data_IF_934461410708
#
_entry.id   IF_934461410708
#
_cell.length_a   1.000
_cell.length_b   1.000
_cell.length_c   1.000
_cell.angle_alpha   90.00
_cell.angle_beta   90.00
_cell.angle_gamma   90.00
#
_symmetry.space_group_name_H-M   'P 1'
#
loop_
_entity.id
_entity.type
_entity.pdbx_description
1 polymer ?
#
# COMPACT_ATOMS: atom_id res chain seq x y z
N UNK A 1 -3.31 18.23 17.03
CA UNK A 1 -2.82 17.91 16.00
C UNK A 1 -3.44 16.06 15.60
N UNK A 2 -3.68 15.14 16.40
CA UNK A 2 -4.64 14.15 15.56
C UNK A 2 -6.18 14.26 15.01
N UNK A 3 -6.57 15.18 15.70
CA UNK A 3 -8.40 15.64 15.28
C UNK A 3 -8.20 16.02 13.74
N UNK A 4 -7.05 17.32 13.19
CA UNK A 4 -6.70 17.70 12.36
C UNK A 4 -6.28 17.09 11.20
N UNK A 5 -5.46 15.97 11.63
CA UNK A 5 -5.01 15.13 10.73
C UNK A 5 -6.43 14.10 10.07
N UNK A 6 -6.83 13.85 11.09
CA UNK A 6 -7.31 12.40 11.34
C UNK A 6 -8.99 13.36 10.09
N UNK A 7 -9.45 14.42 10.55
CA UNK A 7 -10.49 15.63 9.66
C UNK A 7 -9.86 15.38 8.32
N UNK A 8 -8.62 16.25 7.92
CA UNK A 8 -8.15 15.90 6.65
C UNK A 8 -7.84 14.58 5.61
N UNK A 9 -7.49 13.92 6.48
CA UNK A 9 -8.03 12.68 5.55
C UNK A 9 -9.11 11.95 5.26
N UNK A 10 -10.18 12.57 5.97
CA UNK A 10 -11.82 12.35 5.65
C UNK A 10 -12.32 12.69 4.80
N UNK A 11 -11.56 14.64 4.71
CA UNK A 11 -12.09 15.47 3.55
C UNK A 11 -11.36 15.05 2.09
N UNK A 12 -10.09 14.58 2.35
CA UNK A 12 -9.20 14.20 1.14
C UNK A 12 -9.89 13.08 0.66
N UNK A 13 -10.59 12.34 1.47
CA UNK A 13 -11.35 11.06 0.51
C UNK A 13 -12.71 11.38 0.23
N UNK A 14 -13.02 12.05 0.86
CA UNK A 14 -14.90 12.82 -0.18
C UNK A 14 -14.23 13.66 -1.44
N UNK A 15 -13.01 14.29 -0.87
CA UNK A 15 -12.61 15.21 -2.06
C UNK A 15 -12.05 14.09 -3.37
N UNK A 16 -11.38 13.58 -3.14
CA UNK A 16 -11.43 11.83 -4.28
C UNK A 16 -12.29 11.17 -5.11
N UNK A 17 -13.44 11.01 -4.26
CA UNK A 17 -14.88 9.89 -3.82
C UNK A 17 -15.48 11.47 -5.55
N UNK A 18 -15.34 12.33 -5.14
CA UNK A 18 -16.41 13.51 -5.83
C UNK A 18 -15.44 13.57 -7.47
N UNK A 19 -14.23 14.05 -7.00
CA UNK A 19 -13.26 13.39 -8.07
C UNK A 19 -13.59 12.52 -9.56
N UNK A 20 -13.72 11.46 -8.66
CA UNK A 20 -13.70 10.36 -9.28
C UNK A 20 -14.91 10.11 -10.20
N UNK A 21 -15.76 10.80 -10.23
CA UNK A 21 -16.60 11.23 -11.36
C UNK A 21 -16.07 11.40 -13.05
N UNK A 22 -14.74 12.56 -12.40
CA UNK A 22 -14.52 13.26 -13.81
C UNK A 22 -13.13 12.82 -14.27
N UNK A 23 -12.37 12.34 -13.26
CA UNK A 23 -10.99 12.23 -13.67
C UNK A 23 -10.76 10.91 -12.95
N UNK A 24 -10.05 10.06 -14.15
CA UNK A 24 -9.63 8.68 -14.27
C UNK A 24 -8.83 8.19 -13.35
N UNK A 25 -7.94 8.71 -13.13
CA UNK A 25 -6.95 8.46 -12.28
C UNK A 25 -7.47 8.50 -10.65
N UNK A 26 -8.47 9.40 -10.11
CA UNK A 26 -9.34 9.61 -8.86
C UNK A 26 -10.29 8.08 -8.70
N UNK A 27 -10.57 7.83 -9.95
CA UNK A 27 -11.62 6.50 -10.34
C UNK A 27 -10.97 5.18 -9.90
N UNK A 28 -9.89 5.19 -10.78
CA UNK A 28 -8.60 4.21 -10.30
C UNK A 28 -8.04 3.82 -8.64
N UNK A 29 -8.26 4.92 -8.27
CA UNK A 29 -8.00 5.45 -6.27
C UNK A 29 -9.07 4.65 -5.54
N UNK A 30 -10.08 4.86 -6.07
CA UNK A 30 -11.24 3.93 -5.33
C UNK A 30 -11.60 2.83 -5.48
N UNK A 31 -11.49 2.55 -6.80
CA UNK A 31 -12.04 0.94 -7.61
C UNK A 31 -10.69 0.12 -6.89
N UNK A 32 -9.48 0.80 -6.87
CA UNK A 32 -8.51 -0.15 -6.33
C UNK A 32 -8.33 -0.45 -4.84
N UNK A 33 -9.23 0.56 -4.36
CA UNK A 33 -9.36 0.70 -2.07
C UNK A 33 -10.84 -0.26 -1.96
N UNK A 34 -11.40 -0.77 -3.26
CA UNK A 34 -12.78 -0.92 -2.50
C UNK A 34 -12.90 -2.37 -2.14
N UNK A 35 -13.16 -2.92 -1.27
CA UNK A 35 -12.65 -4.03 -0.53
C UNK A 35 -11.70 -4.20 -0.17
N UNK A 36 -10.47 -3.60 -0.02
CA UNK A 36 -9.22 -3.87 -0.24
C UNK A 36 -8.55 -4.71 1.42
N UNK A 37 -9.51 -4.03 2.45
CA UNK A 37 -8.48 -5.20 3.51
C UNK A 37 -9.18 -6.85 3.41
N UNK A 38 -10.53 -6.94 2.83
CA UNK A 38 -10.72 -8.17 2.94
C UNK A 38 -10.21 -8.63 1.64
N UNK A 39 -9.61 -8.44 0.43
CA UNK A 39 -9.12 -8.99 -0.29
C UNK A 39 -7.48 -9.58 -0.12
N UNK A 40 -6.76 -8.28 0.85
CA UNK A 40 -5.84 -8.72 1.15
C UNK A 40 -5.70 -9.63 2.03
N UNK A 41 -6.66 -9.83 3.40
CA UNK A 41 -7.31 -11.08 4.47
C UNK A 41 -7.08 -12.35 3.33
N UNK A 42 -7.74 -12.31 2.40
CA UNK A 42 -8.33 -13.14 1.63
C UNK A 42 -7.06 -13.77 0.68
N UNK A 43 -5.82 -12.98 0.57
CA UNK A 43 -4.92 -13.15 -0.13
C UNK A 43 -3.76 -13.56 0.77
N UNK A 44 -3.56 -12.76 2.13
CA UNK A 44 -2.25 -13.47 2.49
C UNK A 44 -2.29 -14.20 3.56
N UNK A 45 -1.43 -15.18 4.01
CA UNK A 45 -1.86 -16.01 4.73
C UNK A 45 -0.53 -16.05 5.56
N UNK A 46 -1.49 -16.29 7.32
CA UNK A 46 -1.13 -15.90 8.27
C UNK A 46 0.31 -16.57 8.92
N UNK A 47 0.91 -17.65 8.00
CA UNK A 47 2.41 -17.72 8.26
C UNK A 47 3.30 -17.53 7.61
N UNK A 48 2.96 -16.15 6.48
CA UNK A 48 4.17 -15.93 5.75
C UNK A 48 4.84 -15.23 6.70
N UNK A 49 6.43 -15.30 6.44
CA UNK A 49 7.22 -14.30 6.75
C UNK A 49 7.41 -13.00 5.72
N UNK A 50 6.40 -12.21 6.13
CA UNK A 50 6.16 -11.03 5.26
C UNK A 50 7.14 -9.85 5.82
N UNK A 51 7.74 -9.20 4.28
CA UNK A 51 8.69 -7.84 4.43
C UNK A 51 7.65 -7.00 3.47
N UNK A 52 7.14 -5.92 4.05
CA UNK A 52 6.40 -4.84 3.63
C UNK A 52 7.23 -3.77 2.94
N UNK A 53 6.67 -3.66 1.67
CA UNK A 53 7.56 -2.92 1.26
C UNK A 53 6.45 -1.40 0.77
N UNK A 54 6.57 -0.15 1.08
CA UNK A 54 6.15 1.24 1.04
C UNK A 54 6.53 1.82 -0.22
N UNK A 55 5.63 2.26 -1.42
CA UNK A 55 6.10 2.86 -2.10
C UNK A 55 5.11 3.83 -2.63
N UNK A 56 5.12 5.23 -2.31
CA UNK A 56 3.68 5.97 -2.83
C UNK A 56 3.54 6.34 -4.28
N UNK A 57 4.63 5.90 -4.96
CA UNK A 57 4.84 6.05 -6.29
C UNK A 57 5.91 5.68 -6.98
N UNK A 58 5.61 5.86 -8.50
CA UNK A 58 6.73 4.79 -9.47
C UNK A 58 8.38 5.35 -8.70
N UNK A 59 8.52 6.69 -8.92
CA UNK A 59 9.91 6.93 -8.80
C UNK A 59 10.54 6.57 -7.68
N UNK A 60 9.37 6.54 -6.26
CA UNK A 60 9.86 5.45 -5.07
C UNK A 60 10.54 4.16 -5.44
N UNK A 61 9.20 3.41 -5.87
CA UNK A 61 9.24 2.39 -6.05
C UNK A 61 10.89 1.85 -6.83
N UNK A 62 11.25 2.39 -8.11
CA UNK A 62 12.49 2.27 -9.06
C UNK A 62 13.65 2.20 -8.04
N UNK A 63 13.40 3.28 -6.81
CA UNK A 63 14.93 3.24 -5.85
C UNK A 63 14.43 2.56 -4.90
N UNK A 64 13.90 1.85 -4.69
CA UNK A 64 13.66 0.76 -3.86
C UNK A 64 13.65 -0.59 -4.63
N UNK A 65 13.34 -0.84 -5.63
CA UNK A 65 13.30 -1.77 -6.33
C UNK A 65 14.81 -2.79 -6.46
N UNK A 66 15.72 -2.11 -6.32
CA UNK A 66 16.79 -3.13 -6.01
C UNK A 66 17.55 -3.92 -4.91
N UNK A 67 16.64 -2.98 -3.71
CA UNK A 67 16.51 -3.75 -2.35
C UNK A 67 15.47 -4.79 -2.48
N UNK A 68 14.58 -4.92 -3.63
CA UNK A 68 13.30 -5.76 -3.17
C UNK A 68 13.70 -6.66 -3.93
N UNK A 69 14.65 -6.98 -4.85
CA UNK A 69 15.07 -7.91 -5.61
C UNK A 69 16.50 -8.38 -5.00
N UNK A 70 17.03 -7.70 -4.40
CA UNK A 70 18.58 -8.22 -3.63
C UNK A 70 18.16 -9.11 -2.07
N UNK A 71 16.50 -8.93 -1.60
CA UNK A 71 16.38 -9.65 -0.65
C UNK A 71 15.59 -10.72 -0.95
N UNK A 72 14.26 -10.65 -2.00
CA UNK A 72 13.74 -11.90 -2.60
C UNK A 72 14.91 -12.59 -3.11
N UNK A 73 16.26 -12.69 -3.86
CA UNK A 73 17.10 -13.26 -3.99
C UNK A 73 17.72 -14.05 -2.60
N UNK A 74 18.08 -13.30 -1.58
CA UNK A 74 19.08 -13.65 -0.19
C UNK A 74 18.36 -14.29 0.57
N UNK A 75 16.45 -14.15 0.26
CA UNK A 75 16.12 -14.74 1.11
C UNK A 75 14.50 -15.45 0.68
N UNK A 76 14.49 -16.07 0.14
CA UNK A 76 13.69 -16.85 -1.45
C UNK A 76 12.30 -17.48 0.02
N UNK A 77 12.77 -17.54 1.02
CA UNK A 77 11.17 -17.88 1.94
C UNK A 77 10.26 -17.16 2.57
N UNK A 78 11.18 -15.74 2.15
CA UNK A 78 10.13 -14.41 2.66
C UNK A 78 9.34 -14.02 1.64
N UNK A 79 8.48 -13.75 2.10
CA UNK A 79 7.40 -13.15 1.01
C UNK A 79 7.29 -11.58 0.84
N UNK A 80 7.19 -11.28 0.10
CA UNK A 80 7.45 -9.72 -0.01
C UNK A 80 5.78 -8.92 -0.62
N UNK A 81 5.40 -8.20 0.70
CA UNK A 81 4.04 -7.33 0.25
C UNK A 81 4.17 -5.93 -0.35
N UNK A 82 3.90 -5.59 -1.16
CA UNK A 82 4.82 -4.42 -2.07
C UNK A 82 3.26 -3.77 -1.97
N UNK A 83 2.97 -2.21 -1.19
CA UNK A 83 1.89 -1.44 -1.31
C UNK A 83 2.66 -0.07 -1.91
N UNK A 84 1.20 0.14 -2.89
CA UNK A 84 1.58 1.73 -3.49
C UNK A 84 0.03 2.70 -2.80
N UNK A 85 0.47 4.28 -3.15
CA UNK A 85 -0.29 4.46 -2.57
C UNK A 85 -0.99 5.45 -3.79
N UNK A 86 -0.38 5.64 -5.04
CA UNK A 86 -0.82 6.99 -6.45
C UNK A 86 -1.38 5.39 -7.04
N UNK A 87 -2.27 6.06 -8.39
CA UNK A 87 -2.58 4.79 -8.88
C UNK A 87 -1.70 4.84 -10.08
N UNK A 88 -0.97 5.62 -10.33
CA UNK A 88 0.17 5.65 -11.61
C UNK A 88 1.39 4.35 -11.20
N UNK A 89 1.44 4.21 -10.23
CA UNK A 89 2.68 3.66 -9.46
C UNK A 89 1.84 1.66 -9.61
N UNK A 90 0.73 1.43 -9.09
CA UNK A 90 -0.16 0.46 -8.85
C UNK A 90 -0.40 0.23 -10.16
N UNK A 91 -1.17 1.03 -11.16
CA UNK A 91 -1.56 0.35 -12.27
C UNK A 91 -0.34 -0.39 -13.66
N UNK A 92 0.83 0.42 -13.13
CA UNK A 92 2.27 -0.22 -14.02
C UNK A 92 3.09 -1.36 -13.24
N UNK A 93 2.81 -1.26 -12.07
CA UNK A 93 3.52 -2.50 -10.98
C UNK A 93 2.82 -3.50 -10.37
N UNK A 94 1.35 -3.16 -10.56
CA UNK A 94 0.49 -4.57 -10.05
C UNK A 94 0.71 -5.72 -10.42
N UNK A 95 1.87 -6.60 -11.31
CA UNK A 95 2.10 -7.47 -11.77
C UNK A 95 3.75 -7.59 -11.83
N UNK A 96 3.86 -7.19 -10.91
CA UNK A 96 5.79 -7.08 -10.28
C UNK A 96 6.07 -8.31 -10.13
N UNK A 97 6.76 -9.12 -10.54
CA UNK A 97 7.18 -10.55 -10.51
C UNK A 97 7.95 -11.06 -9.61
N UNK A 98 9.01 -9.97 -8.80
CA UNK A 98 9.76 -9.91 -7.67
C UNK A 98 8.74 -9.90 -6.37
N UNK A 99 7.27 -9.37 -6.00
CA UNK A 99 6.94 -9.13 -5.24
C UNK A 99 5.85 -10.18 -4.92
N UNK A 100 5.26 -10.92 -3.67
CA UNK A 100 4.62 -12.43 -3.38
C UNK A 100 2.84 -11.77 -3.36
N UNK A 101 2.83 -10.33 -2.59
CA UNK A 101 1.58 -9.57 -2.74
C UNK A 101 1.65 -8.52 -3.33
N UNK A 102 0.52 -7.84 -4.13
CA UNK A 102 0.84 -6.18 -4.52
C UNK A 102 -0.76 -5.35 -4.20
N UNK A 103 -0.66 -4.79 -3.03
CA UNK A 103 -2.06 -4.16 -2.74
C UNK A 103 -1.89 -2.45 -3.04
N UNK A 104 -2.72 -1.33 -3.51
CA UNK A 104 -2.71 0.11 -2.76
C UNK A 104 -2.71 -0.37 -1.04
N UNK A 105 -2.09 1.01 -0.46
CA UNK A 105 -1.95 1.07 0.96
C UNK A 105 -3.27 2.16 1.09
N UNK A 106 -4.12 1.21 1.95
CA UNK A 106 -5.40 2.12 2.98
C UNK A 106 -5.41 2.90 2.94
N UNK A 107 -6.10 4.19 2.85
CA UNK A 107 -6.35 5.75 3.51
C UNK A 107 -5.76 5.36 4.95
N UNK A 108 -5.05 6.16 5.26
CA UNK A 108 -5.01 6.59 6.46
C UNK A 108 -5.32 6.88 7.85
N UNK A 109 -6.59 5.67 8.01
CA UNK A 109 -7.66 6.31 8.89
C UNK A 109 -6.66 5.22 10.28
N UNK A 110 -7.18 5.75 11.15
CA UNK A 110 -6.19 4.40 12.77
C UNK A 110 -7.07 3.49 12.24
N UNK A 111 -8.56 3.13 12.13
CA UNK A 111 -8.96 1.77 12.06
C UNK A 111 -8.59 0.95 11.22
N UNK A 112 -8.25 1.49 9.64
CA UNK A 112 -7.67 0.85 8.11
C UNK A 112 -6.21 0.23 9.08
N UNK A 113 -5.22 1.82 9.29
CA UNK A 113 -3.75 1.20 9.58
C UNK A 113 -3.63 0.20 10.63
N UNK A 114 -4.70 -0.01 11.63
CA UNK A 114 -4.78 -1.09 12.94
C UNK A 114 -5.09 -2.44 12.35
N UNK A 115 -6.13 -2.11 11.52
CA UNK A 115 -6.80 -3.67 10.67
C UNK A 115 -5.54 -4.22 9.53
N UNK A 116 -4.62 -3.12 9.01
CA UNK A 116 -3.97 -3.67 7.93
C UNK A 116 -2.82 -4.34 8.64
N UNK A 117 -1.92 -3.81 9.66
CA UNK A 117 -1.06 -4.29 10.28
C UNK A 117 -1.72 -5.60 10.59
N UNK A 118 -2.69 -5.85 11.40
CA UNK A 118 -3.46 -7.03 12.06
C UNK A 118 -3.14 -8.39 11.09
N UNK A 119 -4.20 -7.64 9.62
CA UNK A 119 -3.78 -8.56 8.90
C UNK A 119 -2.62 -8.76 7.88
N UNK A 120 -1.86 -8.02 7.64
CA UNK A 120 -0.22 -7.99 7.13
C UNK A 120 0.89 -8.86 7.96
N UNK A 121 0.55 -8.81 9.42
CA UNK A 121 1.29 -9.22 10.50
C UNK A 121 3.15 -9.44 10.00
N UNK A 122 3.44 -8.04 9.33
CA UNK A 122 4.56 -7.76 9.28
C UNK A 122 5.90 -8.17 10.08
N UNK A 123 7.01 -8.74 9.49
CA UNK A 123 8.35 -8.50 10.64
C UNK A 123 9.05 -7.77 10.53
N UNK A 124 8.92 -7.01 8.92
CA UNK A 124 9.69 -5.75 8.75
C UNK A 124 9.27 -4.95 7.92
N UNK A 125 8.69 -3.34 8.00
CA UNK A 125 8.13 -2.61 7.41
C UNK A 125 9.42 -1.93 6.65
N UNK A 126 9.90 -1.24 5.24
CA UNK A 126 10.48 -0.57 4.55
C UNK A 126 9.71 0.39 3.77
N UNK A 127 10.05 2.04 4.25
CA UNK A 127 9.53 2.84 3.50
C UNK A 127 10.30 3.32 2.98
N UNK A 128 10.18 3.48 1.51
CA UNK A 128 11.24 4.39 0.66
C UNK A 128 10.93 5.54 0.82
N UNK A 129 11.99 6.34 1.34
CA UNK A 129 11.60 8.07 1.05
C UNK A 129 11.42 8.83 2.55
N UNK A 130 10.17 9.73 2.24
CA UNK A 130 10.09 10.49 2.82
C UNK A 130 7.89 10.03 2.67
N UNK A 131 7.47 8.73 3.34
CA UNK A 131 6.48 7.97 3.61
C UNK A 131 6.05 8.01 5.09
N UNK A 132 5.93 9.70 5.65
CA UNK A 132 5.37 9.73 6.97
C UNK A 132 3.50 9.21 7.22
N UNK A 133 3.36 8.90 7.54
CA UNK A 133 1.81 8.37 7.95
C UNK A 133 1.84 8.54 9.18
N UNK A 134 0.61 9.35 9.83
CA UNK A 134 0.39 9.03 11.52
C UNK A 134 -0.18 8.24 12.13
N UNK A 135 -0.76 7.99 11.40
CA UNK A 135 -1.78 7.06 12.64
C UNK A 135 -1.87 5.21 12.06
#
# INVERSE_FOLDING_TARGET
MSLLYNFGIQLYHLSILVASIFNKKASLMIKGRKGLLNNIKSQINKNDNIIWFHCASLGEFEQGRPLIESIKKKYPDKKILLTFFSPSAYEIKKNYSQADYIFYLPFDTKNNAKKFIKIVNPKIAIFVKYEYWFN
#
